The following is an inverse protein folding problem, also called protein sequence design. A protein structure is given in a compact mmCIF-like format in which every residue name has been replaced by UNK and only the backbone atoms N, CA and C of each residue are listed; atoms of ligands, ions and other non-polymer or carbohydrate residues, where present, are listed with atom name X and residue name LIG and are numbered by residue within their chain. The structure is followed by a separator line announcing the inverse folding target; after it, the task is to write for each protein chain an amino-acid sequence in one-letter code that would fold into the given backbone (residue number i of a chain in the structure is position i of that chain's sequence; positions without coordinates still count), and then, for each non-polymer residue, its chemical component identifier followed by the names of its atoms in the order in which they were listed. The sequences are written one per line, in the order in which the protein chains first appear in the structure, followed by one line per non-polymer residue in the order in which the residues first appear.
data_IF_288130865077
#
_entry.id   IF_288130865077
#
_cell.length_a   1.000
_cell.length_b   1.000
_cell.length_c   1.000
_cell.angle_alpha   90.00
_cell.angle_beta   90.00
_cell.angle_gamma   90.00
#
_symmetry.space_group_name_H-M   'P 1'
#
loop_
_entity.id
_entity.type
_entity.pdbx_description
1 polymer ?
#
# COMPACT_ATOMS: atom_id res chain seq x y z
N UNK A 1 3.06 -33.76 -6.74
CA UNK A 1 4.40 -33.24 -6.06
C UNK A 1 3.91 -31.87 -6.50
N UNK A 2 3.21 -30.72 -5.68
CA UNK A 2 2.90 -29.60 -5.59
C UNK A 2 4.44 -28.72 -5.36
N UNK A 3 5.33 -28.12 -6.54
CA UNK A 3 6.31 -27.53 -6.30
C UNK A 3 5.82 -25.91 -6.09
N UNK A 4 6.11 -25.52 -4.80
CA UNK A 4 5.81 -24.74 -4.11
C UNK A 4 6.91 -23.42 -4.95
N UNK A 5 6.13 -22.68 -6.25
CA UNK A 5 6.81 -21.79 -7.42
C UNK A 5 6.48 -21.00 -5.93
N UNK A 6 7.69 -20.29 -5.18
CA UNK A 6 8.02 -19.10 -4.83
C UNK A 6 7.84 -17.64 -5.63
N UNK A 7 7.30 -16.92 -5.44
CA UNK A 7 7.47 -15.90 -6.13
C UNK A 7 9.27 -15.51 -5.79
N UNK A 8 9.47 -15.59 -7.25
CA UNK A 8 11.37 -14.77 -7.57
C UNK A 8 11.29 -13.39 -7.78
N UNK A 9 11.04 -12.75 -6.56
CA UNK A 9 10.66 -11.41 -6.56
C UNK A 9 12.72 -11.20 -6.09
N UNK A 10 12.79 -9.65 -6.74
CA UNK A 10 14.56 -9.56 -6.66
C UNK A 10 15.16 -8.60 -5.36
N UNK A 11 13.59 -8.56 -4.82
CA UNK A 11 13.93 -7.85 -3.36
C UNK A 11 13.26 -8.62 -1.99
N UNK A 12 13.91 -8.16 -0.76
CA UNK A 12 13.11 -9.08 0.31
C UNK A 12 11.60 -8.16 1.07
N UNK A 13 11.05 -9.30 0.17
CA UNK A 13 9.41 -8.47 0.69
C UNK A 13 9.28 -8.36 2.31
N UNK A 14 9.94 -8.66 3.19
CA UNK A 14 9.83 -8.65 4.79
C UNK A 14 10.44 -6.99 5.01
N UNK A 15 10.87 -6.24 3.89
CA UNK A 15 11.28 -4.95 4.19
C UNK A 15 10.63 -4.16 3.83
N UNK A 16 9.41 -4.44 3.26
CA UNK A 16 8.76 -3.55 2.86
C UNK A 16 7.49 -2.95 3.81
N UNK A 17 7.59 -1.92 4.25
CA UNK A 17 6.54 -1.17 4.90
C UNK A 17 4.90 -1.72 5.10
N UNK A 18 4.77 -1.98 6.00
CA UNK A 18 3.39 -2.79 6.06
C UNK A 18 2.16 -2.00 6.93
N UNK A 19 2.91 -1.11 7.83
CA UNK A 19 2.21 -0.19 8.77
C UNK A 19 1.71 1.29 7.78
N UNK A 20 0.60 1.58 9.16
CA UNK A 20 -0.03 2.91 8.51
C UNK A 20 1.23 4.02 7.85
N UNK A 21 1.13 4.66 7.25
CA UNK A 21 2.01 6.08 7.09
C UNK A 21 1.22 7.01 7.07
N UNK A 22 1.14 7.58 8.78
CA UNK A 22 0.04 9.30 8.85
C UNK A 22 0.89 10.29 9.94
N UNK A 23 0.84 11.11 8.67
CA UNK A 23 1.89 12.32 9.53
C UNK A 23 2.98 12.53 9.41
N UNK A 24 3.88 11.66 8.70
CA UNK A 24 5.14 11.37 8.41
C UNK A 24 5.50 10.20 9.45
N UNK A 25 5.08 9.31 9.48
CA UNK A 25 5.37 8.26 10.77
C UNK A 25 4.82 6.95 10.34
N UNK A 26 5.56 5.69 11.10
CA UNK A 26 4.74 4.60 10.33
C UNK A 26 3.96 4.15 12.25
N UNK A 27 2.46 3.63 11.80
CA UNK A 27 2.34 2.90 13.56
C UNK A 27 1.55 2.15 13.17
N UNK A 28 0.99 1.31 13.89
CA UNK A 28 -0.11 0.20 13.58
C UNK A 28 -1.46 0.46 13.78
N UNK A 29 -2.07 0.29 12.82
CA UNK A 29 -3.97 0.72 12.90
C UNK A 29 -4.10 0.62 14.37
N UNK A 30 -5.49 1.65 14.70
CA UNK A 30 -5.88 1.50 16.06
C UNK A 30 -6.84 0.28 16.14
N UNK A 31 -7.44 -0.12 15.34
CA UNK A 31 -7.95 -1.58 15.34
C UNK A 31 -7.20 -2.81 15.95
N UNK A 32 -6.12 -3.19 15.85
CA UNK A 32 -5.03 -3.67 16.09
C UNK A 32 -5.07 -4.76 15.17
N UNK A 33 -5.43 -5.11 14.58
CA UNK A 33 -6.03 -6.11 13.42
C UNK A 33 -4.77 -5.92 12.11
N UNK A 34 -4.66 -6.75 11.55
CA UNK A 34 -4.09 -6.72 10.27
C UNK A 34 -4.94 -7.45 9.23
N UNK A 35 -4.78 -7.24 8.07
CA UNK A 35 -5.20 -7.77 6.65
C UNK A 35 -4.28 -8.78 5.83
N UNK A 36 -4.22 -9.80 5.67
CA UNK A 36 -3.84 -10.58 5.23
C UNK A 36 -3.43 -10.46 3.38
N UNK A 37 -2.52 -10.23 2.50
CA UNK A 37 -2.54 -10.10 1.43
C UNK A 37 -1.71 -11.19 0.43
N UNK A 38 -2.71 -11.47 -0.22
CA UNK A 38 -2.34 -13.11 -1.16
C UNK A 38 -1.40 -12.59 -2.09
N UNK A 39 -0.62 -13.68 -2.55
CA UNK A 39 -0.33 -13.59 -3.95
C UNK A 39 -1.42 -14.65 -4.89
N UNK A 40 -2.04 -13.58 -6.03
CA UNK A 40 -2.96 -14.11 -6.70
C UNK A 40 -3.09 -15.64 -7.72
N UNK A 41 -1.57 -15.54 -7.91
CA UNK A 41 -0.90 -16.83 -8.74
C UNK A 41 -0.96 -18.17 -7.72
N UNK A 42 -0.59 -18.01 -6.14
CA UNK A 42 -0.80 -19.04 -5.80
C UNK A 42 -1.58 -19.76 -4.71
N UNK A 43 -2.25 -18.28 -4.35
CA UNK A 43 -3.26 -18.28 -3.14
C UNK A 43 -2.52 -18.19 -1.90
N UNK A 44 -1.15 -17.69 -2.09
CA UNK A 44 -0.20 -18.19 0.15
C UNK A 44 -0.35 -16.64 0.29
N UNK A 45 -0.55 -16.26 1.51
CA UNK A 45 -0.15 -15.24 1.90
C UNK A 45 1.30 -14.59 2.37
N UNK A 46 1.29 -13.90 1.37
CA UNK A 46 2.69 -12.47 1.06
C UNK A 46 2.68 -11.73 2.48
N UNK A 47 2.34 -11.43 3.21
CA UNK A 47 2.01 -10.02 3.96
C UNK A 47 1.11 -9.98 4.73
N UNK A 48 1.35 -9.76 5.61
CA UNK A 48 -0.09 -8.66 7.18
C UNK A 48 -0.29 -7.32 6.91
N UNK A 49 -0.92 -6.24 6.17
CA UNK A 49 -0.99 -5.06 6.36
C UNK A 49 -1.96 -4.26 7.31
N UNK A 50 -1.52 -3.28 7.89
CA UNK A 50 -2.24 -2.74 9.26
C UNK A 50 -3.82 -2.95 8.56
N UNK A 51 -4.98 -3.06 9.72
CA UNK A 51 -6.42 -2.95 8.95
C UNK A 51 -6.45 -1.22 9.65
N UNK A 52 -6.81 -0.92 8.92
CA UNK A 52 -7.26 0.99 9.02
C UNK A 52 -8.89 0.89 9.45
N UNK A 53 -9.02 1.75 10.73
CA UNK A 53 -10.22 1.80 11.54
C UNK A 53 -11.00 3.44 10.52
N UNK A 54 -12.11 3.80 10.25
CA UNK A 54 -12.37 4.72 10.67
C UNK A 54 -12.05 6.01 11.43
N UNK A 55 -11.09 5.44 12.75
CA UNK A 55 -10.55 6.59 13.69
C UNK A 55 -8.79 7.26 12.91
N UNK A 56 -8.30 5.94 12.13
CA UNK A 56 -7.27 5.98 11.64
C UNK A 56 -7.76 6.48 10.40
N UNK A 57 -8.27 6.46 9.55
CA UNK A 57 -9.04 7.85 8.41
C UNK A 57 -9.01 9.09 8.84
N UNK A 58 -9.28 9.40 9.91
CA UNK A 58 -10.16 10.39 10.51
C UNK A 58 -8.67 11.17 10.73
N UNK A 59 -8.01 10.71 11.68
CA UNK A 59 -6.23 10.76 11.83
C UNK A 59 -5.31 11.13 10.88
N UNK A 60 -5.94 10.34 9.61
CA UNK A 60 -5.05 11.09 8.30
C UNK A 60 -5.98 12.29 7.62
N UNK A 61 -6.72 12.45 7.35
CA UNK A 61 -7.43 13.74 7.24
C UNK A 61 -7.09 14.89 8.13
N UNK A 62 -7.43 14.99 9.65
CA UNK A 62 -6.63 15.58 10.55
C UNK A 62 -5.49 16.20 10.00
N UNK A 63 -4.15 15.50 10.05
CA UNK A 63 -2.70 15.83 9.57
C UNK A 63 -2.64 15.98 8.27
N UNK A 64 -3.50 15.70 7.30
CA UNK A 64 -3.66 16.18 6.32
C UNK A 64 -4.19 17.68 6.25
N UNK A 65 -4.87 17.96 6.77
CA UNK A 65 -5.85 19.42 7.21
C UNK A 65 -4.55 20.21 8.02
N UNK A 66 -3.81 19.73 8.60
CA UNK A 66 -2.88 20.71 9.49
C UNK A 66 -1.61 20.71 8.69
N UNK A 67 -0.79 20.42 7.45
CA UNK A 67 -0.04 20.10 7.19
C UNK A 67 -0.10 20.84 5.64
N UNK A 68 -1.49 21.27 5.07
CA UNK A 68 -2.25 22.21 3.94
C UNK A 68 -1.60 23.07 4.19
N UNK A 69 -1.58 24.34 4.90
CA UNK A 69 -1.21 25.75 4.95
C UNK A 69 0.22 25.89 4.78
N UNK A 70 0.85 24.78 5.77
CA UNK A 70 2.60 24.66 4.93
C UNK A 70 2.83 24.41 3.44
N UNK A 71 1.82 23.89 3.22
CA UNK A 71 2.40 22.89 1.86
C UNK A 71 1.55 24.03 0.59
N UNK A 72 1.01 24.35 1.52
CA UNK A 72 0.27 25.52 0.35
C UNK A 72 0.76 26.58 0.26
N UNK A 73 1.67 27.44 1.20
CA UNK A 73 2.59 28.56 1.20
C UNK A 73 4.20 28.04 0.57
N UNK A 74 4.38 26.56 0.24
CA UNK A 74 5.78 26.39 -0.26
C UNK A 74 5.69 26.72 -1.77
N UNK A 75 7.04 27.86 -1.90
CA UNK A 75 7.12 28.40 -3.83
C UNK A 75 7.13 27.27 -4.63
N UNK A 76 6.40 27.73 -5.76
CA UNK A 76 6.16 26.19 -7.10
C UNK A 76 7.37 25.48 -7.42
N UNK A 77 8.38 26.57 -7.07
CA UNK A 77 10.03 25.93 -7.62
C UNK A 77 10.49 24.67 -6.68
N UNK A 78 9.79 25.11 -5.50
CA UNK A 78 10.32 24.09 -4.53
C UNK A 78 9.63 22.75 -4.25
N UNK A 79 8.39 23.16 -4.65
CA UNK A 79 7.29 21.58 -5.03
C UNK A 79 7.63 21.26 -5.91
N UNK A 80 7.81 21.98 -7.23
CA UNK A 80 8.96 20.73 -8.19
C UNK A 80 10.02 19.79 -7.89
N UNK A 81 10.74 20.96 -7.20
CA UNK A 81 11.94 19.75 -6.73
C UNK A 81 11.68 18.57 -6.00
N UNK A 82 10.79 18.92 -5.10
CA UNK A 82 10.49 17.79 -3.80
C UNK A 82 9.85 16.48 -5.51
N UNK A 83 8.85 16.93 -5.97
CA UNK A 83 8.16 16.06 -7.10
C UNK A 83 9.09 15.57 -7.96
N UNK A 84 10.31 16.26 -8.27
CA UNK A 84 11.33 15.60 -9.25
C UNK A 84 12.48 14.85 -8.17
N UNK A 85 11.89 14.77 -7.18
CA UNK A 85 13.25 13.80 -5.79
C UNK A 85 12.34 12.73 -6.16
N UNK A 86 11.07 12.65 -5.86
CA UNK A 86 9.81 11.50 -5.67
C UNK A 86 10.09 11.15 -6.98
N UNK A 87 9.97 11.42 -8.44
CA UNK A 87 10.55 10.58 -9.50
C UNK A 87 11.61 10.35 -9.82
N UNK A 88 12.44 10.56 -9.30
CA UNK A 88 13.91 9.92 -9.44
C UNK A 88 13.78 8.91 -8.33
N UNK A 89 13.23 9.13 -7.42
CA UNK A 89 13.64 7.88 -6.46
C UNK A 89 12.62 6.25 -7.41
N UNK A 90 11.34 6.79 -7.79
CA UNK A 90 10.73 5.70 -8.31
C UNK A 90 11.00 5.63 -9.88
N UNK A 91 12.02 5.97 -10.17
CA UNK A 91 12.89 5.45 -11.03
C UNK A 91 13.79 4.51 -11.42
N UNK A 92 14.83 5.19 -10.13
CA UNK A 92 15.89 3.77 -9.42
C UNK A 92 15.36 2.77 -9.14
N UNK A 93 14.17 2.93 -8.20
CA UNK A 93 13.79 1.58 -8.04
C UNK A 93 12.18 0.78 -8.94
N UNK A 94 12.41 1.31 -10.08
CA UNK A 94 11.55 0.51 -10.61
C UNK A 94 11.43 -0.58 -11.01
N UNK A 95 12.40 -1.47 -10.78
CA UNK A 95 11.99 -3.07 -11.26
C UNK A 95 11.12 -3.57 -9.72
N UNK A 96 11.82 -3.20 -8.38
CA UNK A 96 11.18 -3.41 -7.75
C UNK A 96 10.01 -2.75 -7.39
N UNK A 97 9.45 -1.83 -7.69
CA UNK A 97 8.16 -1.12 -7.65
C UNK A 97 7.14 -2.32 -8.94
N UNK A 98 7.44 -2.59 -10.09
CA UNK A 98 7.01 -3.12 -11.38
C UNK A 98 6.77 -4.45 -10.58
N UNK A 99 7.26 -5.48 -9.93
CA UNK A 99 7.82 -6.41 -9.12
C UNK A 99 6.34 -6.52 -8.10
N UNK A 100 6.24 -5.62 -7.43
CA UNK A 100 5.36 -5.56 -6.01
C UNK A 100 4.10 -4.99 -6.81
N UNK A 101 4.07 -4.29 -7.49
CA UNK A 101 2.95 -3.96 -8.09
C UNK A 101 2.17 -5.18 -8.97
N UNK A 102 3.00 -6.05 -9.52
CA UNK A 102 2.46 -7.16 -10.08
C UNK A 102 1.76 -8.82 -9.36
N UNK A 103 2.63 -8.68 -8.23
CA UNK A 103 2.35 -8.99 -6.75
C UNK A 103 0.93 -8.35 -5.98
N UNK A 104 0.74 -7.31 -5.79
CA UNK A 104 -0.63 -6.28 -5.56
C UNK A 104 -1.41 -6.62 -6.61
N UNK A 105 -1.91 -8.10 -7.03
CA UNK A 105 -3.35 -7.76 -7.76
C UNK A 105 -4.25 -7.35 -6.25
N UNK A 106 -5.67 -6.32 -6.88
CA UNK A 106 -6.28 -5.58 -6.72
C UNK A 106 -7.41 -6.04 -5.44
N UNK A 107 -7.38 -7.61 -4.84
CA UNK A 107 -8.17 -8.22 -4.52
C UNK A 107 -7.59 -8.47 -3.29
N UNK A 108 -7.16 -7.76 -2.13
CA UNK A 108 -6.64 -7.74 -0.84
C UNK A 108 -7.50 -8.89 0.13
N UNK A 109 -8.53 -9.73 -0.27
CA UNK A 109 -9.52 -10.29 0.51
C UNK A 109 -9.13 -12.23 -0.33
N UNK A 110 -9.20 -12.53 0.30
CA UNK A 110 -8.95 -14.04 0.20
C UNK A 110 -9.80 -14.71 -1.19
N UNK A 111 -9.33 -15.26 -2.19
CA UNK A 111 -9.76 -15.66 -3.31
C UNK A 111 -11.65 -16.61 -3.13
N UNK A 112 -11.70 -17.19 -1.85
CA UNK A 112 -13.54 -17.95 -0.90
C UNK A 112 -14.14 -16.56 -1.32
N UNK A 113 -13.51 -15.18 -1.14
CA UNK A 113 -14.25 -13.96 -0.51
C UNK A 113 -14.63 -13.42 -2.27
N UNK A 114 -14.13 -13.29 -3.14
CA UNK A 114 -13.67 -12.65 -4.15
C UNK A 114 -15.00 -12.94 -4.62
N UNK A 115 -15.50 -14.90 -4.64
CA UNK A 115 -16.57 -14.91 -5.22
C UNK A 115 -17.88 -14.96 -5.37
N UNK A 116 -17.65 -13.60 -4.07
CA UNK A 116 -19.46 -13.34 -3.65
C UNK A 116 -19.70 -11.73 -3.99
N UNK A 117 -19.09 -10.98 -4.79
CA UNK A 117 -19.85 -10.06 -5.51
C UNK A 117 -19.17 -9.58 -7.05
N UNK A 118 -20.25 -10.76 -7.99
CA UNK A 118 -20.17 -10.99 -9.00
C UNK A 118 -21.07 -9.70 -9.78
N UNK A 119 -22.38 -8.93 -9.06
CA UNK A 119 -23.35 -8.20 -9.34
C UNK A 119 -22.64 -6.86 -9.05
N UNK A 120 -22.51 -6.16 -9.91
CA UNK A 120 -22.06 -4.78 -10.24
C UNK A 120 -23.01 -4.30 -11.64
N UNK A 121 -24.01 -5.07 -11.63
CA UNK A 121 -24.64 -4.96 -12.78
C UNK A 121 -26.41 -3.90 -12.39
N UNK A 122 -26.71 -4.46 -10.73
CA UNK A 122 -28.14 -3.88 -10.32
C UNK A 122 -27.66 -2.66 -8.93
N UNK A 123 -27.00 -1.34 -9.77
CA UNK A 123 -26.95 -0.16 -8.71
C UNK A 123 -27.31 0.62 -9.62
#
# INVERSE_FOLDING_TARGET
MTQKITPQVGFDLKSVPTDLFIGGKSRDGSSGKRLDVFDPSTGVVIAAVADASIEDALDAVSAAYEAGPAWAATAPRRKSEILRRCFELMIEGKDMLAELISLMSIHAISPAACAFRSDWRLA
#
